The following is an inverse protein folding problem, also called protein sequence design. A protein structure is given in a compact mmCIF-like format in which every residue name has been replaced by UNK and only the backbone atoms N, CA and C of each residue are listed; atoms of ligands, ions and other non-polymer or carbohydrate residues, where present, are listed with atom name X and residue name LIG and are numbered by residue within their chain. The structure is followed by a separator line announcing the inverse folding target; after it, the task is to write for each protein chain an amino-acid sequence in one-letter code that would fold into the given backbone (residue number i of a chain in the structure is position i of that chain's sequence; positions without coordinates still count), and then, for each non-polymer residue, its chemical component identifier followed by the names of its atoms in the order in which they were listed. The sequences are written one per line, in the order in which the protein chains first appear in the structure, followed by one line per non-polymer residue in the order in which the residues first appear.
data_IF_828200824170
#
_entry.id   IF_828200824170
#
_cell.length_a   1.000
_cell.length_b   1.000
_cell.length_c   1.000
_cell.angle_alpha   90.00
_cell.angle_beta   90.00
_cell.angle_gamma   90.00
#
_symmetry.space_group_name_H-M   'P 1'
#
loop_
_entity.id
_entity.type
_entity.pdbx_description
1 polymer ?
#
# COMPACT_ATOMS: atom_id res chain seq x y z
N UNK A 1 25.30 -14.37 -17.09
CA UNK A 1 24.25 -13.00 -16.16
C UNK A 1 25.80 -13.58 -15.06
N UNK A 2 26.37 -12.56 -14.30
CA UNK A 2 26.87 -13.12 -13.27
C UNK A 2 26.31 -13.24 -11.96
N UNK A 3 26.65 -14.53 -11.43
CA UNK A 3 25.91 -14.40 -10.04
C UNK A 3 26.97 -13.98 -8.95
N UNK A 4 26.70 -13.36 -7.86
CA UNK A 4 27.31 -13.00 -6.70
C UNK A 4 25.99 -13.74 -5.30
N UNK A 5 27.30 -13.68 -4.73
CA UNK A 5 27.11 -14.38 -3.31
C UNK A 5 26.35 -13.73 -2.32
N UNK A 6 25.12 -13.60 -1.55
CA UNK A 6 24.66 -12.96 -0.78
C UNK A 6 24.65 -13.88 0.54
N UNK A 7 24.74 -13.00 1.76
CA UNK A 7 24.50 -13.86 2.78
C UNK A 7 23.48 -12.79 3.55
N UNK A 8 22.28 -13.15 3.73
CA UNK A 8 21.34 -12.52 4.84
C UNK A 8 20.76 -13.81 6.28
N UNK A 9 20.70 -12.53 7.01
CA UNK A 9 20.19 -13.00 8.33
C UNK A 9 18.71 -13.40 8.72
N UNK A 10 18.28 -14.49 8.99
CA UNK A 10 17.08 -14.95 9.32
C UNK A 10 16.97 -15.41 10.48
N UNK A 11 15.38 -15.29 10.39
CA UNK A 11 15.37 -16.07 12.20
C UNK A 11 15.20 -17.45 11.68
N UNK A 12 15.53 -18.49 12.51
CA UNK A 12 15.71 -19.60 12.51
C UNK A 12 13.87 -20.48 12.05
N UNK A 13 13.36 -20.35 13.09
CA UNK A 13 11.90 -20.69 12.97
C UNK A 13 11.13 -20.42 11.57
N UNK A 14 11.20 -19.03 11.43
CA UNK A 14 10.83 -18.17 10.08
C UNK A 14 11.34 -19.43 9.00
N UNK A 15 12.83 -19.19 8.89
CA UNK A 15 13.66 -19.97 7.95
C UNK A 15 13.09 -21.29 7.32
N UNK A 16 12.54 -22.32 8.72
CA UNK A 16 11.94 -23.43 8.58
C UNK A 16 10.86 -23.58 8.10
N UNK A 17 9.96 -22.85 8.49
CA UNK A 17 8.66 -22.38 8.35
C UNK A 17 8.50 -22.08 6.83
N UNK A 18 9.07 -21.44 6.45
CA UNK A 18 9.06 -21.14 4.74
C UNK A 18 9.88 -21.90 4.01
N UNK A 19 10.68 -22.68 4.50
CA UNK A 19 11.22 -24.08 3.70
C UNK A 19 10.36 -24.96 3.56
N UNK A 20 9.63 -25.11 4.66
CA UNK A 20 8.48 -26.45 4.32
C UNK A 20 7.52 -25.43 3.21
N UNK A 21 6.68 -24.69 3.64
CA UNK A 21 6.26 -24.05 2.18
C UNK A 21 6.56 -23.89 1.11
N UNK A 22 7.64 -23.24 0.59
CA UNK A 22 8.09 -23.50 -0.58
C UNK A 22 8.28 -25.14 -0.75
N UNK A 23 9.15 -25.68 -0.37
CA UNK A 23 9.19 -27.16 -0.73
C UNK A 23 7.53 -27.94 -0.86
N UNK A 24 6.29 -27.51 -0.34
CA UNK A 24 5.18 -28.18 -0.88
C UNK A 24 4.69 -27.39 -1.87
N UNK A 25 5.64 -26.11 -2.23
CA UNK A 25 5.39 -25.22 -3.71
C UNK A 25 6.02 -25.80 -5.22
N UNK A 26 7.23 -26.82 -4.51
CA UNK A 26 8.39 -27.56 -5.32
C UNK A 26 9.67 -26.09 -5.72
N UNK A 27 9.10 -25.39 -4.85
CA UNK A 27 10.41 -23.86 -4.85
C UNK A 27 11.35 -24.32 -3.49
N UNK A 28 12.35 -23.59 -4.23
CA UNK A 28 13.66 -23.48 -3.54
C UNK A 28 13.82 -22.19 -2.55
N UNK A 29 14.04 -21.73 -1.49
CA UNK A 29 14.59 -20.47 -0.62
C UNK A 29 15.10 -19.78 -1.55
N UNK A 30 15.78 -19.94 -2.48
CA UNK A 30 16.77 -19.60 -3.25
C UNK A 30 16.18 -18.86 -4.32
N UNK A 31 15.28 -19.81 -5.11
CA UNK A 31 14.41 -19.14 -6.28
C UNK A 31 13.33 -18.23 -5.98
N UNK A 32 12.87 -18.54 -4.70
CA UNK A 32 11.37 -17.63 -4.00
C UNK A 32 12.56 -15.89 -4.09
N UNK A 33 13.44 -15.96 -3.29
CA UNK A 33 14.33 -15.04 -3.34
C UNK A 33 14.72 -14.14 -4.07
N UNK A 34 15.02 -14.90 -5.27
CA UNK A 34 14.92 -14.14 -6.84
C UNK A 34 14.23 -13.69 -7.72
N UNK A 35 13.20 -14.66 -7.17
CA UNK A 35 11.78 -14.03 -7.89
C UNK A 35 11.31 -12.85 -7.59
N UNK A 36 11.61 -12.60 -6.29
CA UNK A 36 10.82 -11.48 -5.38
C UNK A 36 11.81 -10.64 -5.44
N UNK A 37 12.91 -10.36 -6.00
CA UNK A 37 13.77 -9.31 -6.16
C UNK A 37 13.35 -8.84 -7.82
N UNK A 38 13.40 -9.76 -8.23
CA UNK A 38 13.05 -9.50 -9.35
C UNK A 38 11.33 -8.46 -9.91
N UNK A 39 10.58 -8.90 -8.82
CA UNK A 39 9.32 -8.19 -8.94
C UNK A 39 9.45 -7.03 -8.22
N UNK A 40 10.87 -6.51 -6.85
CA UNK A 40 10.49 -5.44 -6.27
C UNK A 40 11.29 -4.71 -7.29
N UNK A 41 11.99 -5.24 -8.52
CA UNK A 41 12.73 -4.17 -9.77
C UNK A 41 11.97 -3.83 -10.76
N UNK A 42 10.65 -4.76 -10.88
CA UNK A 42 9.32 -4.95 -11.98
C UNK A 42 8.34 -3.62 -11.48
N UNK A 43 8.14 -4.09 -10.35
CA UNK A 43 7.04 -3.30 -9.73
C UNK A 43 7.32 -2.27 -8.92
N UNK A 44 8.63 -1.61 -8.97
CA UNK A 44 9.52 -0.13 -8.41
C UNK A 44 8.82 0.46 -6.49
N UNK A 45 8.19 -1.53 -6.35
CA UNK A 45 7.29 -1.52 -5.32
C UNK A 45 7.36 -2.60 -4.16
N UNK A 46 7.32 -2.70 -3.14
CA UNK A 46 7.78 -3.78 -2.16
C UNK A 46 6.31 -4.76 -1.65
N UNK A 47 6.55 -6.12 -2.13
CA UNK A 47 5.89 -7.02 -2.48
C UNK A 47 4.89 -7.50 -0.91
N UNK A 48 4.50 -6.65 0.14
CA UNK A 48 4.05 -6.66 1.06
C UNK A 48 2.29 -6.43 0.70
N UNK A 49 1.69 -7.56 0.57
CA UNK A 49 0.39 -7.42 0.46
C UNK A 49 0.39 -7.72 1.87
N UNK A 50 -0.43 -6.21 2.41
CA UNK A 50 -0.41 -6.39 3.68
C UNK A 50 -2.15 -7.07 3.96
N UNK A 51 -2.53 -7.92 4.30
CA UNK A 51 -3.89 -8.43 4.63
C UNK A 51 -4.33 -7.47 5.23
N UNK A 52 -3.84 -6.26 5.72
CA UNK A 52 -4.83 -5.14 6.37
C UNK A 52 -4.40 -4.33 5.22
N UNK A 53 -5.57 -3.08 4.85
CA UNK A 53 -5.56 -2.11 4.35
C UNK A 53 -5.29 -1.49 5.91
N UNK A 54 -4.19 -1.07 6.29
CA UNK A 54 -4.13 -0.45 7.73
C UNK A 54 -3.83 0.22 7.54
N UNK A 55 -4.52 1.22 6.81
CA UNK A 55 -4.82 2.89 6.86
C UNK A 55 -6.30 2.68 7.81
N UNK A 56 -5.99 2.46 8.91
CA UNK A 56 -6.96 2.91 10.16
C UNK A 56 -6.84 4.98 9.81
N UNK A 57 -7.49 5.42 9.32
CA UNK A 57 -7.90 6.89 9.73
C UNK A 57 -6.91 7.51 11.19
N UNK A 58 -6.25 8.34 11.32
CA UNK A 58 -6.17 9.11 12.09
C UNK A 58 -7.39 9.70 12.74
N UNK A 59 -7.70 10.73 14.18
CA UNK A 59 -9.36 11.18 14.26
C UNK A 59 -9.73 12.00 13.80
N UNK A 60 -8.01 12.71 13.23
CA UNK A 60 -8.97 13.88 12.59
C UNK A 60 -9.48 13.48 11.11
N UNK A 61 -8.41 12.59 10.30
CA UNK A 61 -9.29 11.82 8.84
C UNK A 61 -10.78 11.30 9.43
N UNK A 62 -10.71 10.43 10.42
CA UNK A 62 -11.95 9.62 10.84
C UNK A 62 -13.28 10.54 10.75
N UNK A 63 -13.21 12.16 11.62
CA UNK A 63 -13.95 13.40 11.67
C UNK A 63 -14.36 13.91 10.54
N UNK A 64 -13.07 13.91 9.65
CA UNK A 64 -13.18 14.26 8.89
C UNK A 64 -14.34 13.34 7.58
N UNK A 65 -14.07 12.54 7.74
CA UNK A 65 -14.99 11.18 6.19
C UNK A 65 -16.01 11.39 7.20
N UNK A 66 -16.36 11.30 8.38
CA UNK A 66 -17.90 11.39 8.98
C UNK A 66 -18.82 12.85 8.39
N UNK A 67 -18.20 13.81 8.76
CA UNK A 67 -18.47 15.16 8.68
C UNK A 67 -19.28 15.46 6.77
N UNK A 68 -17.84 14.78 6.31
CA UNK A 68 -18.18 14.98 4.56
C UNK A 68 -19.35 14.04 4.14
N UNK A 69 -19.53 13.02 5.19
CA UNK A 69 -20.51 11.99 4.97
C UNK A 69 -21.90 12.44 4.93
N UNK A 70 -22.06 13.16 6.23
CA UNK A 70 -22.91 13.87 6.82
C UNK A 70 -23.82 14.90 5.84
N UNK A 71 -22.91 15.64 5.44
CA UNK A 71 -22.85 16.93 4.61
C UNK A 71 -23.60 15.94 2.86
N UNK A 72 -22.84 15.05 2.70
CA UNK A 72 -23.28 14.57 1.35
C UNK A 72 -24.94 13.75 1.50
N UNK A 73 -25.17 13.04 2.49
CA UNK A 73 -26.90 12.89 3.09
C UNK A 73 -27.66 13.81 3.44
N UNK A 74 -27.31 15.16 3.09
CA UNK A 74 -27.99 16.17 3.84
C UNK A 74 -28.21 16.21 5.29
N UNK A 75 -27.81 15.24 6.16
CA UNK A 75 -27.86 15.40 7.30
C UNK A 75 -27.72 17.29 8.05
N UNK A 76 -26.50 17.21 7.53
CA UNK A 76 -26.29 18.58 8.20
C UNK A 76 -25.78 19.51 6.62
N UNK A 77 -26.13 20.89 6.60
CA UNK A 77 -25.44 21.21 5.74
C UNK A 77 -24.05 21.45 4.80
N UNK A 78 -24.39 20.88 3.38
CA UNK A 78 -22.86 20.92 2.70
C UNK A 78 -22.45 22.43 2.31
N UNK A 79 -21.64 23.03 2.58
CA UNK A 79 -20.44 23.80 3.04
C UNK A 79 -19.76 23.72 1.64
N UNK A 80 -19.33 22.35 1.15
CA UNK A 80 -18.09 22.56 0.41
C UNK A 80 -18.33 22.92 -0.90
N UNK A 81 -17.30 23.74 -1.87
CA UNK A 81 -17.00 24.09 -2.99
C UNK A 81 -17.52 22.78 -3.93
N UNK A 82 -18.07 23.05 -4.61
CA UNK A 82 -18.78 22.21 -6.07
C UNK A 82 -17.68 22.74 -6.95
N UNK A 83 -17.73 21.90 -7.48
CA UNK A 83 -16.45 22.49 -8.96
C UNK A 83 -17.40 21.16 -10.83
N UNK A 84 -17.34 22.11 -11.51
CA UNK A 84 -17.80 21.26 -12.46
C UNK A 84 -16.69 21.17 -13.65
N UNK A 85 -15.40 21.82 -13.01
CA UNK A 85 -14.01 21.88 -14.24
C UNK A 85 -13.20 21.32 -13.35
N UNK A 86 -12.19 20.34 -13.71
CA UNK A 86 -11.01 19.42 -12.60
C UNK A 86 -10.17 21.21 -12.59
N UNK A 87 -9.63 21.82 -13.79
CA UNK A 87 -8.83 22.67 -13.79
C UNK A 87 -8.80 23.78 -12.51
N UNK A 88 -10.51 24.19 -12.45
CA UNK A 88 -11.03 25.43 -11.50
C UNK A 88 -10.64 24.12 -9.73
N UNK A 89 -11.03 23.49 -9.99
CA UNK A 89 -10.27 22.62 -8.44
C UNK A 89 -9.31 22.59 -7.99
N UNK A 90 -8.68 22.39 -8.99
CA UNK A 90 -6.68 22.65 -8.95
C UNK A 90 -6.30 23.73 -8.62
N UNK A 91 -6.77 24.95 -8.96
CA UNK A 91 -6.91 26.23 -8.69
C UNK A 91 -7.22 26.64 -7.33
N UNK A 92 -8.20 26.22 -6.86
CA UNK A 92 -8.88 26.64 -5.44
C UNK A 92 -8.28 25.40 -4.46
N UNK A 93 -7.08 24.58 -4.94
CA UNK A 93 -6.67 24.07 -3.73
C UNK A 93 -5.06 24.29 -4.11
N UNK A 94 -4.92 25.14 -5.30
CA UNK A 94 -3.41 25.77 -4.92
C UNK A 94 -3.51 27.11 -4.24
N UNK A 95 -4.38 27.81 -3.77
CA UNK A 95 -4.97 28.93 -3.45
C UNK A 95 -4.86 30.02 -4.24
N UNK A 96 -4.78 29.64 -5.54
CA UNK A 96 -4.61 30.51 -6.32
C UNK A 96 -5.83 30.68 -7.35
N UNK A 97 -6.48 32.13 -6.17
CA UNK A 97 -7.90 32.65 -7.25
C UNK A 97 -7.87 33.57 -8.33
#
# INVERSE_FOLDING_TARGET
MTRVSTSIRIDADLKQAASKQLASMGLSMNTYLNMALRQLVLQQAVQFESDEPSWVPNEETEKALVLAHAEGLGLIPDNAPAFDDPKRAIRYLNDEQ
#
